data_IF_237651916766
#
_entry.id   IF_237651916766
#
_cell.length_a   1.000
_cell.length_b   1.000
_cell.length_c   1.000
_cell.angle_alpha   90.00
_cell.angle_beta   90.00
_cell.angle_gamma   90.00
#
_symmetry.space_group_name_H-M   'P 1'
#
loop_
_entity.id
_entity.type
_entity.pdbx_description
1 polymer ?
#
# COMPACT_ATOMS: atom_id res chain seq x y z
N UNK A 1 4.06 15.21 -2.38
CA UNK A 1 3.55 13.92 -1.68
C UNK A 1 3.87 13.04 -2.67
N UNK A 2 5.23 12.25 -2.35
CA UNK A 2 5.74 11.29 -3.59
C UNK A 2 4.91 10.58 -3.86
N UNK A 3 4.39 10.19 -5.21
CA UNK A 3 3.85 9.40 -5.63
C UNK A 3 4.64 7.52 -5.82
N UNK A 4 3.73 6.37 -5.43
CA UNK A 4 4.11 5.05 -5.89
C UNK A 4 4.49 5.20 -7.36
N UNK A 5 5.50 4.40 -7.07
CA UNK A 5 5.89 4.02 -8.55
C UNK A 5 5.09 2.91 -9.17
N UNK A 6 4.83 3.03 -10.71
CA UNK A 6 4.38 1.96 -11.21
C UNK A 6 5.11 0.59 -11.21
N UNK A 7 3.79 -0.41 -11.97
CA UNK A 7 4.66 -2.08 -11.43
C UNK A 7 5.83 -1.91 -11.93
N UNK A 8 6.07 -1.59 -13.23
CA UNK A 8 7.36 -1.91 -13.98
C UNK A 8 8.58 -1.35 -13.72
N UNK A 9 8.43 -0.09 -13.07
CA UNK A 9 9.45 0.35 -12.13
C UNK A 9 9.61 0.19 -10.23
N UNK A 10 8.35 -0.72 -9.89
CA UNK A 10 8.75 -1.46 -9.11
C UNK A 10 9.51 -2.36 -9.16
N UNK A 11 9.32 -3.54 -10.38
CA UNK A 11 9.68 -4.24 -10.49
C UNK A 11 11.57 -4.26 -10.69
N UNK A 12 12.03 -2.86 -11.47
CA UNK A 12 13.20 -2.95 -11.85
C UNK A 12 13.93 -2.02 -10.60
N UNK A 13 13.57 -1.84 -9.46
CA UNK A 13 14.36 -1.18 -8.33
C UNK A 13 14.18 -2.46 -7.58
N UNK A 14 13.03 -3.49 -7.42
CA UNK A 14 13.50 -4.26 -6.71
C UNK A 14 14.40 -4.90 -7.04
N UNK A 15 14.40 -5.18 -8.49
CA UNK A 15 16.07 -6.15 -8.80
C UNK A 15 16.98 -5.86 -8.94
N UNK A 16 17.27 -4.18 -8.58
CA UNK A 16 18.63 -3.54 -7.97
C UNK A 16 19.22 -3.99 -7.05
N UNK A 17 18.15 -4.23 -6.37
CA UNK A 17 18.63 -4.07 -4.68
C UNK A 17 19.89 -5.57 -4.57
N UNK A 18 20.78 -5.17 -3.62
CA UNK A 18 21.78 -5.94 -4.04
C UNK A 18 21.72 -7.14 -2.79
N UNK A 19 20.76 -7.27 -1.71
CA UNK A 19 20.39 -7.82 -0.64
C UNK A 19 19.34 -7.48 -0.05
N UNK A 20 18.82 -8.54 0.74
CA UNK A 20 17.61 -8.43 1.48
C UNK A 20 17.19 -7.37 2.38
N UNK A 21 18.49 -6.94 2.87
CA UNK A 21 18.43 -5.71 3.47
C UNK A 21 17.87 -3.93 2.82
N UNK A 22 18.57 -4.64 1.39
CA UNK A 22 18.03 -3.21 0.63
C UNK A 22 16.69 -3.42 0.08
N UNK A 23 16.51 -4.58 0.01
CA UNK A 23 14.81 -5.08 -0.37
C UNK A 23 13.79 -4.91 0.57
N UNK A 24 14.23 -4.75 1.65
CA UNK A 24 13.36 -4.89 3.36
C UNK A 24 13.32 -3.42 3.16
N UNK A 25 14.20 -2.18 3.45
CA UNK A 25 14.39 -0.91 3.45
C UNK A 25 13.69 -0.59 2.26
N UNK A 26 13.70 -1.13 0.68
CA UNK A 26 12.80 -0.38 -0.41
C UNK A 26 11.14 -0.50 -0.01
N UNK A 27 10.76 -2.01 0.65
CA UNK A 27 9.69 -1.95 0.85
C UNK A 27 9.25 -0.99 1.97
N UNK A 28 9.54 -0.86 3.19
CA UNK A 28 9.27 0.48 4.19
C UNK A 28 9.17 1.76 3.36
N UNK A 29 10.00 2.01 2.41
CA UNK A 29 10.52 3.41 1.88
C UNK A 29 8.90 3.62 1.18
N UNK A 30 8.43 2.38 0.70
CA UNK A 30 7.39 2.35 -0.71
C UNK A 30 6.21 2.87 0.61
N UNK A 31 6.06 1.82 1.57
CA UNK A 31 5.16 2.20 2.82
C UNK A 31 4.99 3.91 3.05
N UNK A 32 6.39 4.59 3.37
CA UNK A 32 6.18 5.84 3.16
C UNK A 32 5.04 6.98 2.33
N UNK A 33 5.44 6.37 1.38
CA UNK A 33 4.92 6.80 -0.07
C UNK A 33 3.47 7.08 0.27
N UNK A 34 2.30 6.08 1.54
CA UNK A 34 1.05 5.87 0.84
C UNK A 34 0.47 6.84 1.04
N UNK A 35 -0.32 7.39 0.76
CA UNK A 35 -1.28 8.71 1.67
C UNK A 35 -2.40 8.43 2.39
N UNK A 36 -1.85 9.32 3.79
CA UNK A 36 -2.18 9.25 4.93
C UNK A 36 -3.85 8.93 5.72
N UNK A 37 -4.53 8.09 6.07
CA UNK A 37 -5.47 8.21 6.74
C UNK A 37 -6.10 8.95 7.49
N UNK A 38 -7.06 9.72 7.63
CA UNK A 38 -8.01 10.34 8.70
C UNK A 38 -7.81 9.71 9.74
N UNK A 39 -8.32 10.12 10.84
CA UNK A 39 -7.95 9.02 12.00
C UNK A 39 -9.92 8.76 12.38
N UNK A 40 -10.51 9.27 11.53
CA UNK A 40 -11.98 8.61 11.34
C UNK A 40 -11.71 7.28 10.42
N UNK A 41 -11.02 7.39 9.41
CA UNK A 41 -10.61 6.25 8.43
C UNK A 41 -9.91 5.53 9.46
N UNK A 42 -9.29 5.39 10.70
CA UNK A 42 -8.78 4.67 11.57
C UNK A 42 -9.84 3.89 12.10
N UNK A 43 -10.48 3.15 11.43
CA UNK A 43 -11.96 2.74 12.44
C UNK A 43 -12.15 1.36 12.40
N UNK A 44 -12.67 0.49 13.21
CA UNK A 44 -13.13 -0.84 12.87
C UNK A 44 -13.59 -1.25 11.99
N UNK A 45 -14.62 -0.40 11.26
CA UNK A 45 -14.67 -1.16 9.83
C UNK A 45 -13.98 -1.18 9.32
N UNK A 46 -12.62 -0.10 8.76
CA UNK A 46 -11.93 -0.34 7.74
C UNK A 46 -10.53 -0.94 8.18
N UNK A 47 -10.71 -1.81 9.40
CA UNK A 47 -9.53 -2.86 10.04
C UNK A 47 -9.53 -4.00 9.49
N UNK A 48 -8.34 -4.95 8.63
CA UNK A 48 -8.32 -6.06 8.05
C UNK A 48 -8.09 -6.79 9.24
N UNK A 49 -9.13 -8.17 9.76
CA UNK A 49 -8.94 -9.10 10.81
C UNK A 49 -8.32 -9.91 10.34
N UNK A 50 -7.58 -10.50 11.84
CA UNK A 50 -6.70 -11.90 11.70
C UNK A 50 -5.22 -11.56 11.02
N UNK A 51 -4.50 -9.87 11.41
CA UNK A 51 -3.40 -10.06 11.22
C UNK A 51 -2.94 -9.42 12.38
N UNK A 52 -1.40 -9.82 12.57
CA UNK A 52 -1.01 -9.22 14.05
C UNK A 52 -0.63 -7.76 14.53
N UNK A 53 -0.55 -6.96 12.95
CA UNK A 53 -0.41 -5.71 12.98
C UNK A 53 -1.25 -4.94 12.89
N UNK A 54 -1.84 -3.85 13.34
CA UNK A 54 -3.11 -2.98 12.77
C UNK A 54 -3.15 -2.65 11.58
N UNK A 55 -4.30 -3.27 10.67
CA UNK A 55 -4.36 -2.57 9.17
C UNK A 55 -5.61 -2.14 8.81
N UNK A 56 -5.58 -1.13 8.35
CA UNK A 56 -7.23 -0.32 7.85
C UNK A 56 -6.76 -0.29 5.92
N UNK A 57 -7.51 -0.60 5.79
CA UNK A 57 -7.84 -0.55 3.96
C UNK A 57 -9.68 0.15 3.56
N UNK A 58 -8.95 1.38 2.89
CA UNK A 58 -10.38 1.95 2.54
C UNK A 58 -10.13 2.14 1.41
N UNK A 59 -11.73 1.48 0.81
CA UNK A 59 -11.69 1.52 -0.64
C UNK A 59 -13.28 2.46 -1.69
N UNK A 60 -12.37 3.22 -2.11
CA UNK A 60 -12.95 4.25 -3.18
C UNK A 60 -13.52 3.98 -4.53
N UNK A 61 -14.73 3.90 -4.72
CA UNK A 61 -14.96 3.64 -6.58
C UNK A 61 -15.43 4.76 -6.98
N UNK A 62 -14.87 5.50 -8.28
CA UNK A 62 -15.04 6.28 -9.24
C UNK A 62 -16.40 6.42 -9.57
N UNK A 63 -17.09 7.22 -10.14
CA UNK A 63 -18.19 6.67 -10.78
C UNK A 63 -17.90 6.12 -12.24
N UNK A 64 -16.94 5.78 -12.90
CA UNK A 64 -16.36 5.07 -13.98
C UNK A 64 -16.23 3.47 -13.67
N UNK A 65 -16.37 3.20 -12.17
CA UNK A 65 -16.11 1.67 -12.00
C UNK A 65 -14.78 1.62 -11.43
N UNK A 66 -13.90 2.62 -11.23
CA UNK A 66 -12.66 2.35 -11.26
C UNK A 66 -12.00 2.58 -9.74
N UNK A 67 -12.01 1.31 -9.11
CA UNK A 67 -11.53 1.39 -7.30
C UNK A 67 -9.73 2.11 -6.88
N UNK A 68 -10.20 2.87 -6.05
CA UNK A 68 -8.90 3.17 -5.73
C UNK A 68 -9.10 3.09 -3.72
N UNK A 69 -7.58 2.60 -3.61
CA UNK A 69 -7.38 2.02 -2.38
C UNK A 69 -6.22 3.12 -1.79
N UNK A 70 -6.73 3.39 -0.42
CA UNK A 70 -6.08 4.17 0.88
C UNK A 70 -5.87 2.92 1.78
N UNK A 71 -4.49 2.97 1.86
CA UNK A 71 -4.10 1.96 4.02
C UNK A 71 -3.12 2.49 4.52
N UNK A 72 -3.06 1.95 5.73
CA UNK A 72 -2.19 2.27 6.83
C UNK A 72 -1.82 1.25 7.87
N UNK A 73 -0.72 1.09 8.57
CA UNK A 73 -0.32 0.08 9.19
C UNK A 73 0.16 0.87 10.72
N UNK A 74 0.21 0.39 11.49
CA UNK A 74 1.37 0.50 12.75
C UNK A 74 2.22 -0.01 12.76
N UNK A 75 2.60 -0.81 11.43
CA UNK A 75 4.51 -1.46 11.57
C UNK A 75 4.19 -1.32 10.32
N UNK A 76 5.87 -0.72 10.25
CA UNK A 76 6.62 -0.17 9.10
C UNK A 76 6.46 -0.98 7.42
N UNK A 77 6.58 -2.31 8.40
CA UNK A 77 6.71 -3.40 7.09
C UNK A 77 5.49 -4.03 6.33
N UNK A 78 4.68 -4.10 7.26
CA UNK A 78 3.30 -4.05 6.55
C UNK A 78 2.56 -3.01 5.98
N UNK A 79 2.68 -1.75 6.49
CA UNK A 79 2.31 -0.46 5.61
C UNK A 79 3.30 -0.59 3.92
N UNK A 80 4.17 -1.06 3.86
CA UNK A 80 5.45 -1.13 2.71
C UNK A 80 4.23 -2.61 2.20
N UNK A 81 4.18 -3.69 2.46
CA UNK A 81 3.87 -4.89 1.89
C UNK A 81 2.23 -3.88 0.98
N UNK A 82 1.36 -2.84 1.93
CA UNK A 82 -0.25 -2.35 1.47
C UNK A 82 0.35 -1.63 0.34
N UNK A 83 1.04 -0.85 0.09
CA UNK A 83 2.13 0.02 -1.03
C UNK A 83 2.47 -1.32 -2.23
N UNK A 84 2.97 -2.17 -1.95
CA UNK A 84 3.18 -2.98 -2.92
C UNK A 84 2.03 -3.27 -3.76
N UNK A 85 1.06 -4.31 -3.02
CA UNK A 85 -0.27 -4.72 -2.88
C UNK A 85 -0.71 -3.43 -3.81
N UNK A 86 -1.13 -2.22 -3.32
CA UNK A 86 -1.87 -1.45 -4.34
C UNK A 86 -1.05 -1.20 -5.55
N UNK A 87 0.23 -1.31 -6.00
CA UNK A 87 0.86 -0.88 -6.88
C UNK A 87 0.76 -1.63 -8.04
N UNK A 88 0.54 -3.26 -7.50
CA UNK A 88 -0.10 -4.49 -8.25
C UNK A 88 -1.57 -4.29 -8.94
N UNK A 89 -2.06 -3.38 -8.29
CA UNK A 89 -3.64 -3.46 -8.36
C UNK A 89 -4.16 -2.12 -8.91
N UNK A 90 -3.19 -1.65 -8.84
CA UNK A 90 -4.09 0.11 -9.15
C UNK A 90 -4.37 0.03 -10.33
N UNK A 91 -5.93 1.36 -9.93
CA UNK A 91 -6.56 1.14 -11.56
C UNK A 91 -7.51 -0.24 -11.50
N UNK A 92 -7.57 -1.21 -11.27
CA UNK A 92 -8.48 -2.45 -11.43
C UNK A 92 -9.75 -2.19 -11.39
N UNK A 93 -10.57 -2.37 -12.15
CA UNK A 93 -12.08 -2.24 -12.13
C UNK A 93 -12.73 -3.38 -11.23
N UNK A 94 -13.66 -3.29 -10.41
CA UNK A 94 -14.21 -3.85 -9.63
C UNK A 94 -15.62 -4.99 -10.14
N UNK A 95 -14.34 -5.79 -10.78
CA UNK A 95 -15.24 -7.48 -11.69
C UNK A 95 -14.71 -8.22 -10.80
#
# INVERSE_FOLDING_TARGET
MAALPDKDKLLRNFSRCANWEEKYLYIIELGQRLAPLSPEEHSVQNIIQGCQSQVWIVMDQDPTGVITLRGDSDAAIVKGLIAVVFILYDRMTAQ
#
